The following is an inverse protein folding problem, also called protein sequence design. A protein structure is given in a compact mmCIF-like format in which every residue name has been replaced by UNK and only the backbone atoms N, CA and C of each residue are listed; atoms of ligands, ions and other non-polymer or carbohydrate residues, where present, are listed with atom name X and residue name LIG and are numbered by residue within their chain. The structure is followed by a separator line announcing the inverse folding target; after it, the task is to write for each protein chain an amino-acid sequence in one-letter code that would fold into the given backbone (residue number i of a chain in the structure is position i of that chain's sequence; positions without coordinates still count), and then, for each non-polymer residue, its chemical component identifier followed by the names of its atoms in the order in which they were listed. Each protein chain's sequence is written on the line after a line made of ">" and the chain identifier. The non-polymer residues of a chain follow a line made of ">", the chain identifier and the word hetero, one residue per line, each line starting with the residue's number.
data_IF_183118014002
#
_entry.id   IF_183118014002
#
_cell.length_a   1.000
_cell.length_b   1.000
_cell.length_c   1.000
_cell.angle_alpha   90.00
_cell.angle_beta   90.00
_cell.angle_gamma   90.00
#
_symmetry.space_group_name_H-M   'P 1'
#
loop_
_entity.id
_entity.type
_entity.pdbx_description
1 polymer ?
#
# COMPACT_ATOMS: atom_id res chain seq x y z
N UNK A 1 14.98 9.94 55.09
CA UNK A 1 15.74 8.71 56.12
C UNK A 1 15.78 7.79 54.18
N UNK A 2 17.10 7.69 54.03
CA UNK A 2 18.36 6.76 54.18
C UNK A 2 18.32 5.63 54.13
N UNK A 3 18.13 4.33 53.77
CA UNK A 3 19.99 4.60 53.54
C UNK A 3 19.96 3.44 52.22
N UNK A 4 21.35 3.64 51.51
CA UNK A 4 22.34 3.38 51.18
C UNK A 4 22.82 1.45 51.32
N UNK A 5 22.93 1.24 50.24
CA UNK A 5 24.78 0.95 49.99
C UNK A 5 24.89 -0.72 50.58
N UNK A 6 25.13 -1.46 49.26
CA UNK A 6 27.20 -1.91 49.19
C UNK A 6 26.98 -2.63 47.93
N UNK A 7 28.35 -2.41 47.50
CA UNK A 7 29.46 -2.52 46.87
C UNK A 7 29.83 -3.99 47.26
N UNK A 8 29.84 -4.61 46.29
CA UNK A 8 31.19 -6.43 46.44
C UNK A 8 31.68 -6.22 44.87
N UNK A 9 33.15 -5.60 44.78
CA UNK A 9 34.17 -5.96 44.11
C UNK A 9 35.08 -7.21 44.44
N UNK A 10 35.35 -7.69 43.50
CA UNK A 10 36.55 -8.44 43.57
C UNK A 10 36.86 -9.32 42.46
N UNK A 11 37.78 -9.71 41.41
CA UNK A 11 38.93 -9.69 41.81
C UNK A 11 39.55 -10.41 40.58
N UNK A 12 40.94 -9.89 39.61
CA UNK A 12 41.39 -10.61 39.01
C UNK A 12 42.62 -11.78 39.33
N UNK A 13 42.04 -12.40 39.19
CA UNK A 13 43.75 -13.60 38.87
C UNK A 13 44.11 -13.95 37.70
N UNK A 14 45.58 -13.94 37.37
CA UNK A 14 46.29 -14.22 36.44
C UNK A 14 47.22 -15.73 36.98
N UNK A 15 46.53 -16.67 36.21
CA UNK A 15 47.53 -17.80 35.80
C UNK A 15 47.74 -18.52 34.71
N UNK A 16 48.65 -18.27 33.81
CA UNK A 16 49.28 -19.28 32.93
C UNK A 16 48.98 -20.06 31.81
N UNK A 17 49.14 -19.74 30.44
CA UNK A 17 49.33 -20.50 29.62
C UNK A 17 50.00 -21.89 29.70
N UNK A 18 49.49 -23.25 29.37
CA UNK A 18 50.44 -23.94 29.00
C UNK A 18 50.09 -24.67 27.36
N UNK A 19 50.89 -24.30 26.81
CA UNK A 19 50.53 -25.19 25.39
C UNK A 19 50.92 -26.78 25.06
N UNK A 20 50.21 -27.71 24.59
CA UNK A 20 50.85 -28.56 23.96
C UNK A 20 50.02 -29.21 22.86
N UNK A 21 50.60 -29.61 21.49
CA UNK A 21 49.98 -29.43 20.37
C UNK A 21 49.52 -30.85 19.64
N UNK A 22 48.25 -30.70 19.21
CA UNK A 22 47.84 -31.79 18.81
C UNK A 22 47.33 -31.32 17.18
N UNK A 23 48.24 -31.59 16.16
CA UNK A 23 47.61 -31.10 15.01
C UNK A 23 46.74 -32.21 14.29
N UNK A 24 46.08 -32.41 14.32
CA UNK A 24 44.69 -33.36 13.52
C UNK A 24 43.20 -32.42 13.42
N UNK A 25 42.82 -31.28 13.83
CA UNK A 25 41.14 -31.30 13.86
C UNK A 25 41.11 -29.78 13.08
N UNK A 26 42.19 -29.29 11.77
CA UNK A 26 42.09 -28.54 10.96
C UNK A 26 41.49 -28.47 9.60
N UNK A 27 40.79 -29.68 9.15
CA UNK A 27 40.29 -30.03 8.13
C UNK A 27 38.76 -29.95 7.83
N UNK A 28 38.15 -29.89 9.11
CA UNK A 28 36.49 -30.32 9.13
C UNK A 28 36.17 -29.06 9.31
N UNK A 29 36.97 -27.64 9.53
CA UNK A 29 36.02 -26.00 9.47
C UNK A 29 36.04 -25.34 8.10
N UNK A 30 36.68 -25.66 6.80
CA UNK A 30 37.09 -25.12 5.90
C UNK A 30 35.84 -25.51 4.64
N UNK A 31 35.27 -27.10 4.97
CA UNK A 31 34.08 -27.24 3.81
C UNK A 31 32.84 -27.06 4.53
N UNK A 32 32.53 -26.36 5.73
CA UNK A 32 31.18 -25.88 5.59
C UNK A 32 31.01 -24.31 5.36
N UNK A 33 32.10 -23.96 4.96
CA UNK A 33 31.88 -22.31 4.79
C UNK A 33 31.65 -22.53 3.20
N UNK A 34 31.80 -23.41 2.41
CA UNK A 34 31.79 -23.09 1.10
C UNK A 34 30.34 -23.64 0.28
N UNK A 35 29.43 -23.94 1.04
CA UNK A 35 27.94 -24.19 0.31
C UNK A 35 27.05 -23.17 0.97
N UNK A 36 27.50 -22.36 1.06
CA UNK A 36 26.63 -20.68 1.56
C UNK A 36 26.69 -19.93 0.49
N UNK A 37 26.98 -19.92 -0.60
CA UNK A 37 27.12 -19.44 -1.82
C UNK A 37 26.23 -19.71 -3.00
N UNK A 38 25.09 -19.39 -3.06
CA UNK A 38 24.46 -18.87 -4.63
C UNK A 38 23.27 -19.82 -4.56
N UNK A 39 21.87 -19.40 -3.58
CA UNK A 39 21.02 -19.30 -3.92
C UNK A 39 20.82 -17.73 -4.69
N UNK A 40 21.25 -17.28 -5.59
CA UNK A 40 20.82 -16.41 -6.55
C UNK A 40 19.64 -16.91 -6.79
N UNK A 41 18.68 -16.39 -5.69
CA UNK A 41 16.78 -16.34 -6.42
C UNK A 41 16.68 -15.44 -7.76
N UNK A 42 16.87 -15.85 -8.81
CA UNK A 42 16.48 -15.60 -10.22
C UNK A 42 15.27 -14.93 -10.00
N UNK A 43 15.34 -13.61 -9.31
CA UNK A 43 13.56 -13.22 -9.25
C UNK A 43 13.50 -12.65 -11.23
N UNK A 44 12.69 -13.42 -11.91
CA UNK A 44 12.00 -13.78 -12.87
C UNK A 44 11.59 -12.36 -13.18
N UNK A 45 12.03 -10.99 -13.56
CA UNK A 45 10.75 -9.89 -13.78
C UNK A 45 9.58 -10.60 -14.52
N UNK A 46 8.71 -10.41 -13.86
CA UNK A 46 7.75 -10.81 -13.89
C UNK A 46 7.59 -9.79 -15.87
N UNK A 47 6.76 -10.72 -16.40
CA UNK A 47 6.18 -9.84 -18.15
C UNK A 47 5.31 -8.91 -18.04
N UNK A 48 5.91 -7.74 -18.41
CA UNK A 48 5.16 -6.68 -18.32
C UNK A 48 3.84 -6.49 -19.02
N UNK A 49 3.95 -7.66 -19.77
CA UNK A 49 3.06 -7.86 -20.62
C UNK A 49 1.73 -8.56 -19.52
N UNK A 50 2.29 -9.09 -18.87
CA UNK A 50 1.16 -9.92 -17.98
C UNK A 50 0.42 -9.12 -17.46
N UNK A 51 1.33 -8.05 -16.41
CA UNK A 51 0.66 -7.18 -15.85
C UNK A 51 -0.53 -6.15 -16.27
N UNK A 52 0.29 -5.97 -17.68
CA UNK A 52 -0.89 -4.99 -18.55
C UNK A 52 -2.10 -5.54 -18.70
N UNK A 53 -2.18 -7.03 -19.40
CA UNK A 53 -3.21 -8.01 -19.58
C UNK A 53 -3.87 -7.93 -18.49
N UNK A 54 -3.58 -8.12 -17.30
CA UNK A 54 -4.60 -8.70 -16.05
C UNK A 54 -5.53 -7.00 -16.13
N UNK A 55 -4.30 -5.69 -16.31
CA UNK A 55 -5.52 -4.15 -15.83
C UNK A 55 -6.22 -4.23 -16.89
N UNK A 56 -5.93 -4.22 -17.90
CA UNK A 56 -6.29 -4.39 -18.99
C UNK A 56 -8.01 -5.31 -19.17
N UNK A 57 -7.65 -6.62 -18.51
CA UNK A 57 -8.96 -7.50 -18.44
C UNK A 57 -9.80 -6.94 -17.37
N UNK A 58 -8.89 -6.57 -16.01
CA UNK A 58 -9.74 -6.65 -14.99
C UNK A 58 -10.54 -5.05 -14.84
N UNK A 59 -9.60 -3.78 -15.62
CA UNK A 59 -10.28 -2.30 -15.22
C UNK A 59 -10.61 -1.87 -16.62
N UNK A 60 -10.01 -2.18 -17.74
CA UNK A 60 -10.90 -1.66 -18.95
C UNK A 60 -11.41 -2.66 -19.74
N UNK A 61 -11.17 -3.75 -20.00
CA UNK A 61 -12.42 -4.33 -20.97
C UNK A 61 -13.75 -5.25 -20.17
N UNK A 62 -13.74 -5.33 -19.13
CA UNK A 62 -14.97 -5.05 -17.43
C UNK A 62 -15.49 -4.40 -18.03
N UNK A 63 -15.49 -3.16 -18.34
CA UNK A 63 -16.29 -1.97 -18.72
C UNK A 63 -16.70 -1.78 -20.21
N UNK A 64 -15.79 -2.52 -21.04
CA UNK A 64 -16.42 -1.99 -22.70
C UNK A 64 -16.24 -4.15 -23.43
N UNK A 65 -17.22 -3.95 -23.44
CA UNK A 65 -17.65 -5.59 -23.88
C UNK A 65 -17.15 -5.19 -25.59
N UNK A 66 -16.70 -4.35 -25.99
CA UNK A 66 -16.16 -4.33 -27.42
C UNK A 66 -15.30 -3.11 -28.07
N UNK A 67 -14.04 -3.77 -27.79
CA UNK A 67 -12.82 -2.99 -28.57
C UNK A 67 -11.42 -4.26 -29.08
N UNK A 68 -11.67 -4.30 -29.99
CA UNK A 68 -10.34 -4.86 -30.46
C UNK A 68 -8.78 -4.40 -29.74
N UNK A 69 -7.81 -5.41 -29.85
CA UNK A 69 -6.81 -4.97 -28.92
C UNK A 69 -5.75 -3.68 -30.15
N UNK A 70 -5.56 -2.47 -29.64
CA UNK A 70 -4.87 -1.59 -30.59
C UNK A 70 -3.53 -1.65 -30.05
N UNK A 71 -2.29 -2.54 -30.59
CA UNK A 71 -1.09 -2.50 -30.48
C UNK A 71 -0.30 -0.90 -30.22
N UNK A 72 -0.25 -1.01 -28.56
CA UNK A 72 0.07 0.37 -27.76
C UNK A 72 1.91 0.22 -27.79
N UNK A 73 2.14 1.64 -27.73
CA UNK A 73 3.55 1.73 -27.37
C UNK A 73 4.01 0.84 -26.08
N UNK A 74 5.12 0.37 -26.38
CA UNK A 74 5.71 -0.66 -25.15
C UNK A 74 6.38 0.20 -24.31
N UNK A 75 5.83 1.05 -23.05
CA UNK A 75 6.45 1.03 -21.64
C UNK A 75 7.24 0.22 -20.79
N UNK A 76 8.48 0.35 -20.70
CA UNK A 76 8.59 -0.86 -19.58
C UNK A 76 8.62 -0.43 -18.28
N UNK A 77 7.83 -1.00 -17.57
CA UNK A 77 7.61 -1.46 -16.11
C UNK A 77 8.80 -2.47 -15.03
N UNK A 78 9.26 -2.30 -14.64
CA UNK A 78 9.19 -3.74 -13.77
C UNK A 78 8.67 -3.90 -12.64
N UNK A 79 8.66 -5.10 -12.59
CA UNK A 79 7.57 -5.68 -11.28
C UNK A 79 8.39 -6.39 -10.22
N UNK A 80 8.12 -5.88 -8.92
CA UNK A 80 9.07 -6.03 -8.02
C UNK A 80 8.87 -7.29 -7.40
N UNK A 81 7.52 -8.21 -7.55
CA UNK A 81 7.42 -9.34 -6.68
C UNK A 81 7.82 -10.66 -7.54
N UNK A 82 8.49 -11.62 -7.40
CA UNK A 82 8.46 -12.77 -7.75
C UNK A 82 7.17 -13.87 -7.94
N UNK A 83 6.85 -14.15 -9.19
CA UNK A 83 6.31 -15.18 -9.92
C UNK A 83 4.66 -15.64 -9.10
N UNK A 84 3.95 -14.92 -9.69
CA UNK A 84 2.51 -14.82 -9.37
C UNK A 84 1.82 -15.68 -10.69
N UNK A 85 1.06 -16.81 -10.11
CA UNK A 85 0.68 -17.49 -11.43
C UNK A 85 -0.66 -16.39 -11.59
N UNK A 86 -0.72 -15.78 -12.81
CA UNK A 86 -2.01 -15.15 -13.34
C UNK A 86 -2.85 -16.42 -13.85
N UNK A 87 -2.46 -17.65 -14.44
CA UNK A 87 -3.64 -19.02 -13.84
C UNK A 87 -4.43 -19.16 -12.94
N UNK A 88 -5.87 -18.53 -13.37
CA UNK A 88 -6.74 -18.57 -12.11
C UNK A 88 -7.08 -17.40 -11.69
N UNK A 89 -6.59 -16.07 -12.18
CA UNK A 89 -7.27 -14.87 -11.37
C UNK A 89 -8.24 -14.45 -11.83
N UNK A 90 -9.41 -14.38 -11.25
CA UNK A 90 -10.82 -14.27 -11.82
C UNK A 90 -10.49 -12.44 -11.83
N UNK A 91 -10.84 -11.87 -12.77
CA UNK A 91 -10.66 -10.56 -13.42
C UNK A 91 -11.35 -9.81 -12.02
N UNK A 92 -12.61 -10.40 -11.64
CA UNK A 92 -13.43 -9.79 -10.97
C UNK A 92 -12.95 -9.20 -9.61
N UNK A 93 -12.35 -10.31 -8.93
CA UNK A 93 -11.13 -9.80 -7.73
C UNK A 93 -9.92 -9.32 -7.40
N UNK A 94 -9.72 -8.38 -8.71
CA UNK A 94 -8.46 -7.74 -8.46
C UNK A 94 -8.70 -5.82 -7.88
N UNK A 95 -8.09 -5.67 -7.57
CA UNK A 95 -7.90 -3.91 -7.01
C UNK A 95 -6.65 -3.48 -6.95
N UNK A 96 -6.87 -2.42 -7.77
CA UNK A 96 -5.51 -1.40 -8.06
C UNK A 96 -5.50 0.03 -7.44
N UNK A 97 -4.10 0.07 -6.62
CA UNK A 97 -4.47 1.02 -5.61
C UNK A 97 -2.43 1.56 -5.79
N UNK A 98 -2.65 3.10 -6.25
CA UNK A 98 -1.88 4.16 -6.19
C UNK A 98 -1.78 4.80 -5.19
N UNK A 99 -0.95 4.95 -4.22
CA UNK A 99 -0.37 5.95 -3.33
C UNK A 99 0.05 7.15 -4.23
N UNK A 100 -0.14 8.39 -3.77
CA UNK A 100 0.08 9.76 -3.89
C UNK A 100 1.02 10.62 -2.26
N UNK A 101 1.87 11.11 -2.76
CA UNK A 101 2.43 12.10 -1.77
C UNK A 101 2.30 13.34 -2.35
N UNK A 102 2.18 14.04 -1.35
CA UNK A 102 1.65 15.62 -2.26
C UNK A 102 3.06 16.60 -1.46
N UNK A 103 3.74 17.11 -3.24
CA UNK A 103 5.12 17.65 -2.65
C UNK A 103 4.82 19.12 -3.14
N UNK A 104 5.44 19.92 -2.64
CA UNK A 104 5.20 21.49 -3.09
C UNK A 104 5.74 21.35 -4.51
N UNK A 105 4.69 22.02 -5.67
CA UNK A 105 4.70 22.49 -7.38
C UNK A 105 5.83 22.78 -6.99
N UNK A 106 6.60 23.09 -8.44
CA UNK A 106 8.23 23.78 -8.80
C UNK A 106 7.78 24.34 -10.26
N UNK A 107 7.89 25.27 -10.87
CA UNK A 107 7.95 25.75 -11.98
C UNK A 107 8.24 24.81 -13.56
N UNK A 108 9.67 23.68 -13.04
CA UNK A 108 9.84 22.92 -13.67
C UNK A 108 8.68 21.91 -13.91
N UNK A 109 8.08 21.71 -12.71
CA UNK A 109 7.38 20.20 -12.41
C UNK A 109 6.33 20.25 -14.15
N UNK A 110 6.23 19.22 -14.82
CA UNK A 110 5.19 19.11 -15.85
C UNK A 110 4.07 18.43 -15.50
N UNK A 111 3.94 17.50 -14.70
CA UNK A 111 2.56 16.96 -13.86
C UNK A 111 1.68 17.48 -13.82
N UNK A 112 0.53 17.38 -13.39
CA UNK A 112 -1.13 17.78 -12.88
C UNK A 112 -0.63 18.49 -11.88
N UNK A 113 -1.06 19.27 -11.33
CA UNK A 113 -1.15 20.01 -10.03
C UNK A 113 -2.82 19.96 -9.22
N UNK A 114 -2.75 19.51 -7.82
CA UNK A 114 -3.74 19.91 -7.41
C UNK A 114 -3.29 20.98 -6.68
N UNK A 115 -4.46 21.74 -6.00
CA UNK A 115 -4.66 23.47 -5.60
C UNK A 115 -5.47 23.17 -4.45
N UNK A 116 -4.48 23.34 -3.49
CA UNK A 116 -4.53 22.76 -2.20
C UNK A 116 -5.01 24.60 -1.24
N UNK A 117 -6.27 25.31 -0.78
CA UNK A 117 -6.66 26.16 -0.36
C UNK A 117 -6.19 25.75 1.00
N UNK A 118 -5.42 26.90 2.10
CA UNK A 118 -4.91 26.82 3.73
C UNK A 118 -5.21 28.02 4.11
N UNK A 119 -7.00 28.19 4.57
CA UNK A 119 -7.26 29.61 4.64
C UNK A 119 -7.46 30.50 3.97
N UNK A 120 -6.64 31.21 3.68
CA UNK A 120 -6.90 32.82 2.47
C UNK A 120 -5.67 31.95 1.39
N UNK A 121 -5.11 31.20 1.48
CA UNK A 121 -3.88 31.28 0.76
C UNK A 121 -4.32 30.10 0.25
N UNK A 122 -3.90 30.38 -1.37
CA UNK A 122 -3.59 28.80 -2.24
C UNK A 122 -2.60 28.46 -2.60
N UNK A 123 -2.12 27.25 -2.52
CA UNK A 123 -0.59 26.91 -3.03
C UNK A 123 -1.01 25.10 -3.79
N UNK A 124 -0.12 25.12 -4.87
CA UNK A 124 -0.46 24.27 -5.79
C UNK A 124 0.87 22.63 -5.46
N UNK A 125 0.15 22.00 -5.08
CA UNK A 125 0.69 20.68 -4.78
C UNK A 125 0.92 19.80 -5.75
N UNK A 126 1.96 18.56 -6.28
CA UNK A 126 1.99 17.79 -7.08
C UNK A 126 2.22 17.04 -6.49
N UNK A 127 1.01 15.80 -6.80
CA UNK A 127 0.52 14.55 -6.41
C UNK A 127 2.21 13.58 -7.08
N UNK A 128 2.97 12.84 -6.34
CA UNK A 128 3.42 12.31 -6.98
C UNK A 128 3.59 10.74 -6.23
N UNK A 129 3.69 9.58 -7.11
CA UNK A 129 3.34 8.02 -6.91
C UNK A 129 4.43 7.71 -6.04
N UNK A 130 4.55 6.89 -5.04
CA UNK A 130 5.19 6.06 -4.18
C UNK A 130 5.19 5.06 -4.11
N UNK A 131 5.85 4.32 -4.08
CA UNK A 131 5.87 2.34 -3.73
C UNK A 131 5.37 2.20 -2.17
N UNK A 132 4.76 1.29 -2.22
CA UNK A 132 4.39 1.07 -0.96
C UNK A 132 5.43 0.26 0.10
N UNK A 133 6.76 0.44 -0.56
CA UNK A 133 8.11 0.41 0.60
C UNK A 133 8.24 1.54 0.81
N UNK A 134 7.97 2.71 0.42
CA UNK A 134 8.59 4.42 0.61
C UNK A 134 7.88 4.76 2.00
N UNK A 135 9.04 4.92 2.68
CA UNK A 135 8.90 5.92 4.09
C UNK A 135 8.50 6.94 4.35
N UNK A 136 7.29 7.21 5.20
CA UNK A 136 6.79 8.33 5.12
C UNK A 136 7.30 8.76 6.40
N UNK A 137 6.99 9.98 6.46
CA UNK A 137 7.24 11.30 7.74
C UNK A 137 6.51 11.87 8.32
N UNK A 138 6.45 12.43 9.29
CA UNK A 138 4.99 13.15 10.01
C UNK A 138 5.05 14.07 9.35
N UNK A 139 3.97 14.43 8.89
CA UNK A 139 3.26 15.74 8.21
C UNK A 139 3.57 15.76 6.68
N UNK A 140 3.67 14.45 6.20
CA UNK A 140 3.72 14.34 4.98
C UNK A 140 1.89 13.81 4.57
N UNK A 141 1.49 14.46 3.67
CA UNK A 141 0.29 14.58 2.86
C UNK A 141 0.21 13.29 1.61
N UNK A 142 -0.76 12.72 1.97
CA UNK A 142 -0.96 11.52 1.03
C UNK A 142 -2.27 11.67 0.25
N UNK A 143 -2.53 10.88 -0.65
CA UNK A 143 -3.52 10.57 -1.47
C UNK A 143 -3.58 8.97 -1.22
N UNK A 144 -5.35 8.23 -2.02
CA UNK A 144 -5.03 7.09 -2.11
C UNK A 144 -5.94 7.04 -3.46
N UNK A 145 -5.61 6.26 -4.96
CA UNK A 145 -6.34 6.03 -6.10
C UNK A 145 -6.92 4.86 -5.71
N UNK A 146 -7.77 4.11 -5.90
CA UNK A 146 -8.49 2.75 -5.70
C UNK A 146 -9.31 2.50 -7.34
N UNK A 147 -9.03 1.59 -7.58
CA UNK A 147 -9.41 1.23 -9.16
C UNK A 147 -10.08 0.07 -8.66
N UNK A 148 -11.60 0.05 -8.62
CA UNK A 148 -12.28 -1.28 -8.72
C UNK A 148 -12.31 -1.92 -9.58
N UNK A 149 -12.42 -3.41 -10.08
CA UNK A 149 -12.48 -4.54 -11.15
C UNK A 149 -14.20 -4.88 -11.42
N UNK A 150 -14.89 -4.13 -10.48
CA UNK A 150 -16.47 -4.50 -10.56
C UNK A 150 -17.05 -3.39 -9.52
N UNK A 151 -17.91 -3.63 -10.05
CA UNK A 151 -18.97 -2.34 -9.01
C UNK A 151 -19.14 -2.82 -7.99
N UNK A 152 -19.39 -1.64 -7.45
CA UNK A 152 -19.82 -2.35 -5.97
C UNK A 152 -19.30 -0.68 -4.91
N UNK A 153 -19.39 -1.43 -3.38
CA UNK A 153 -18.89 -0.26 -2.40
C UNK A 153 -17.51 -0.49 -1.53
N UNK A 154 -17.06 0.64 -1.85
CA UNK A 154 -15.59 0.47 -1.18
C UNK A 154 -15.79 1.27 0.09
N UNK A 155 -14.68 0.32 1.09
CA UNK A 155 -14.81 0.77 2.48
C UNK A 155 -12.89 1.19 2.53
N UNK A 156 -12.96 1.85 3.63
CA UNK A 156 -11.27 2.00 4.18
C UNK A 156 -10.85 1.87 5.61
N UNK A 157 -10.45 1.12 6.35
CA UNK A 157 -10.24 0.50 7.54
C UNK A 157 -9.16 1.29 7.87
N UNK A 158 -8.52 1.83 8.76
CA UNK A 158 -7.54 2.13 9.01
C UNK A 158 -6.98 1.68 10.45
N UNK A 159 -5.58 1.23 10.76
CA UNK A 159 -4.91 0.67 11.87
C UNK A 159 -3.65 1.14 11.88
N UNK A 160 -3.51 1.57 13.08
CA UNK A 160 -2.01 1.88 13.95
C UNK A 160 -1.17 0.72 14.39
N UNK A 161 0.17 0.09 13.57
CA UNK A 161 1.14 -0.45 13.96
C UNK A 161 2.01 -0.26 14.72
N UNK A 162 2.71 -1.16 15.67
CA UNK A 162 3.29 -0.57 16.56
C UNK A 162 4.49 -1.39 16.54
N UNK A 163 5.23 -1.44 17.48
CA UNK A 163 6.80 -2.01 17.23
C UNK A 163 6.89 -3.73 18.13
N UNK A 164 5.79 -3.87 18.56
CA UNK A 164 5.89 -5.30 19.07
C UNK A 164 4.72 -5.76 17.73
N UNK A 165 4.31 -5.03 16.97
CA UNK A 165 3.42 -5.86 16.20
C UNK A 165 1.68 -5.96 16.63
N UNK A 166 1.54 -5.57 17.29
CA UNK A 166 -0.06 -5.16 17.84
C UNK A 166 -0.59 -4.01 16.88
N UNK A 167 -1.82 -3.90 17.04
CA UNK A 167 -2.67 -3.18 16.45
C UNK A 167 -3.62 -2.24 16.62
N UNK A 168 -3.52 -0.70 16.79
CA UNK A 168 -4.78 -0.53 17.27
C UNK A 168 -6.56 -1.12 16.87
N UNK A 169 -7.17 -0.27 18.09
CA UNK A 169 -8.39 -0.64 17.24
C UNK A 169 -8.65 -0.12 15.59
N UNK A 170 -9.98 -1.00 15.12
CA UNK A 170 -9.80 -0.83 13.90
C UNK A 170 -11.17 0.61 13.59
N UNK A 171 -11.05 1.86 12.59
CA UNK A 171 -11.58 2.84 12.31
C UNK A 171 -11.93 2.88 10.78
N UNK A 172 -13.16 2.58 10.70
CA UNK A 172 -13.38 3.17 9.29
C UNK A 172 -13.60 4.69 9.37
N UNK A 173 -12.68 5.13 8.48
CA UNK A 173 -12.29 6.05 7.98
C UNK A 173 -12.73 6.51 6.63
N UNK A 174 -13.46 5.74 5.95
CA UNK A 174 -14.20 5.93 4.40
C UNK A 174 -15.02 4.79 4.48
N UNK A 175 -16.85 5.06 4.18
CA UNK A 175 -17.12 6.30 3.98
C UNK A 175 -16.84 7.26 5.12
N UNK A 176 -17.12 8.80 5.28
CA UNK A 176 -17.42 9.15 5.61
C UNK A 176 -18.19 10.60 5.14
N UNK A 177 -19.13 11.58 5.29
CA UNK A 177 -19.75 12.92 4.63
C UNK A 177 -18.81 13.65 4.03
N UNK A 178 -17.92 13.50 4.97
CA UNK A 178 -16.19 14.69 4.41
C UNK A 178 -15.94 14.33 3.69
N UNK A 179 -15.96 12.83 3.00
CA UNK A 179 -14.71 12.19 1.78
C UNK A 179 -15.79 11.75 0.77
N UNK A 180 -15.67 12.31 -0.48
CA UNK A 180 -16.92 12.56 -1.51
C UNK A 180 -18.31 12.23 -0.80
N UNK A 181 -18.64 13.32 0.17
CA UNK A 181 -20.26 13.23 0.27
C UNK A 181 -21.06 12.06 0.82
N UNK A 182 -19.84 11.63 1.46
CA UNK A 182 -20.58 9.94 1.61
C UNK A 182 -20.34 9.10 1.16
N UNK A 183 -20.42 9.22 -0.36
CA UNK A 183 -20.44 7.96 -1.69
C UNK A 183 -19.24 7.16 -1.65
N UNK A 184 -19.46 6.17 -1.53
CA UNK A 184 -19.08 4.90 -1.66
C UNK A 184 -19.07 3.72 -2.87
N UNK A 185 -20.11 4.36 -3.51
CA UNK A 185 -20.01 3.39 -4.81
C UNK A 185 -18.89 3.48 -5.38
N UNK A 186 -17.99 2.52 -6.38
CA UNK A 186 -17.11 2.66 -7.30
C UNK A 186 -17.49 1.63 -8.51
N UNK A 187 -16.88 2.12 -9.31
CA UNK A 187 -17.31 1.58 -10.79
C UNK A 187 -16.41 1.42 -11.29
N UNK A 188 -16.49 -0.41 -11.55
CA UNK A 188 -15.20 -0.55 -13.07
C UNK A 188 -14.91 0.16 -13.84
N UNK A 189 -13.29 0.55 -14.75
CA UNK A 189 -13.34 1.47 -15.08
C UNK A 189 -12.80 3.03 -14.50
N UNK A 190 -13.04 3.35 -13.30
CA UNK A 190 -12.79 3.85 -13.25
C UNK A 190 -12.11 4.12 -12.07
N UNK A 191 -11.46 5.52 -11.41
CA UNK A 191 -11.03 6.03 -10.40
C UNK A 191 -11.61 6.39 -9.23
N UNK A 192 -11.13 5.90 -7.81
CA UNK A 192 -12.08 6.52 -7.10
C UNK A 192 -10.59 6.98 -6.25
N UNK A 193 -10.73 8.28 -5.51
CA UNK A 193 -9.54 9.28 -5.51
C UNK A 193 -10.21 9.70 -4.01
N UNK A 194 -9.32 9.14 -2.84
CA UNK A 194 -9.39 9.42 -1.31
C UNK A 194 -8.53 10.22 -0.66
N UNK A 195 -8.94 11.77 -0.24
CA UNK A 195 -10.22 12.31 -0.44
C UNK A 195 -10.04 12.46 -1.86
N UNK A 196 -11.73 12.55 -1.90
CA UNK A 196 -11.38 13.55 -3.63
C UNK A 196 -10.95 14.91 -3.65
N UNK A 197 -10.99 15.41 -4.85
CA UNK A 197 -10.33 16.77 -4.90
C UNK A 197 -11.10 18.00 -4.27
N UNK A 198 -12.30 17.81 -4.08
CA UNK A 198 -12.99 18.71 -3.77
C UNK A 198 -13.38 18.78 -2.41
N UNK A 199 -12.80 17.75 -1.83
CA UNK A 199 -12.79 17.73 -0.24
C UNK A 199 -12.15 18.58 0.22
N UNK A 200 -12.08 19.35 1.66
CA UNK A 200 -11.83 19.44 2.78
C UNK A 200 -11.43 19.16 3.72
N UNK A 201 -9.72 19.03 4.02
CA UNK A 201 -8.60 18.64 3.18
C UNK A 201 -8.62 17.93 2.12
N UNK A 202 -7.98 17.54 0.73
CA UNK A 202 -8.20 16.99 0.00
C UNK A 202 -6.30 15.84 0.08
N UNK A 203 -6.35 15.90 0.91
CA UNK A 203 -5.13 14.69 1.56
C UNK A 203 -5.72 14.43 2.95
N UNK A 204 -5.03 13.22 3.55
CA UNK A 204 -4.57 12.85 4.67
C UNK A 204 -3.06 13.58 4.95
N UNK A 205 -3.31 13.40 6.62
CA UNK A 205 -1.44 14.00 6.64
C UNK A 205 -1.57 13.29 7.76
N UNK A 206 -0.50 12.68 7.76
CA UNK A 206 0.69 11.25 8.22
C UNK A 206 1.10 11.42 9.53
N UNK A 207 0.56 11.22 10.63
CA UNK A 207 0.36 11.68 12.17
C UNK A 207 0.91 10.42 13.06
N UNK A 208 1.95 10.66 13.70
CA UNK A 208 1.86 9.40 15.02
C UNK A 208 1.05 9.56 15.94
N UNK A 209 0.50 8.63 16.58
CA UNK A 209 -0.22 8.77 17.99
C UNK A 209 0.85 8.60 19.16
N UNK A 210 1.59 7.56 18.89
CA UNK A 210 2.62 7.20 19.77
C UNK A 210 4.03 7.17 18.87
N UNK A 211 4.86 7.30 19.89
CA UNK A 211 6.51 6.94 19.93
C UNK A 211 6.83 5.58 18.67
N UNK A 212 6.35 4.71 19.31
CA UNK A 212 6.58 3.65 18.90
C UNK A 212 5.11 2.70 17.44
N UNK A 213 5.18 3.64 17.22
CA UNK A 213 3.97 3.47 15.35
C UNK A 213 4.98 3.61 14.58
N UNK A 214 4.62 1.85 13.74
CA UNK A 214 5.72 2.11 13.01
C UNK A 214 5.21 2.12 11.57
N UNK A 215 3.98 1.68 11.22
CA UNK A 215 3.42 1.87 10.07
C UNK A 215 1.81 2.09 10.21
N UNK A 216 0.91 2.58 9.50
CA UNK A 216 -0.97 2.66 9.38
C UNK A 216 -0.91 1.24 8.50
N UNK A 217 -1.90 0.84 8.45
CA UNK A 217 -2.46 -0.78 8.01
C UNK A 217 -3.67 -0.30 7.59
N UNK A 218 -4.27 0.00 5.94
CA UNK A 218 -5.28 0.10 5.58
C UNK A 218 -5.94 -0.69 5.36
N UNK A 219 -6.25 -1.64 5.47
CA UNK A 219 -8.11 -2.60 5.02
C UNK A 219 -8.54 -1.59 3.60
N UNK A 220 -8.71 -2.12 2.81
CA UNK A 220 -9.61 -1.48 1.32
C UNK A 220 -10.06 -2.67 1.09
N UNK A 221 -11.54 -2.66 1.13
CA UNK A 221 -12.45 -3.58 1.31
C UNK A 221 -13.36 -3.10 0.12
N UNK A 222 -13.74 -4.08 -0.82
CA UNK A 222 -14.93 -3.50 -2.04
C UNK A 222 -15.74 -4.52 -1.48
N UNK A 223 -16.97 -4.16 -1.43
CA UNK A 223 -18.16 -5.14 -1.24
C UNK A 223 -19.40 -5.38 -2.17
N UNK A 224 -19.70 -6.22 -3.09
CA UNK A 224 -20.89 -6.35 -4.06
C UNK A 224 -22.34 -4.85 -3.51
N UNK A 225 -22.51 -5.07 -2.33
CA UNK A 225 -23.70 -5.33 -1.17
C UNK A 225 -22.86 -4.25 -0.14
N UNK A 226 -23.76 -3.14 0.30
CA UNK A 226 -23.78 -2.13 1.44
C UNK A 226 -23.54 -3.16 2.42
N UNK A 227 -22.41 -2.85 3.76
CA UNK A 227 -22.24 -3.75 4.85
C UNK A 227 -23.02 -2.97 5.70
N UNK A 228 -23.71 -4.14 6.29
CA UNK A 228 -24.76 -4.34 7.40
C UNK A 228 -23.87 -3.17 8.69
N UNK A 229 -24.74 -2.78 9.14
CA UNK A 229 -24.03 -1.78 10.77
C UNK A 229 -23.36 -0.50 10.56
N UNK A 230 -22.74 -0.23 9.43
CA UNK A 230 -21.89 0.56 8.66
C UNK A 230 -23.08 1.87 8.47
N UNK A 231 -22.84 2.93 9.67
CA UNK A 231 -23.06 4.34 9.32
C UNK A 231 -22.47 5.29 9.11
N UNK A 232 -22.82 6.30 7.94
CA UNK A 232 -21.91 7.20 7.26
C UNK A 232 -22.41 8.31 8.15
N UNK A 233 -21.43 9.25 8.87
CA UNK A 233 -20.95 10.08 9.35
C UNK A 233 -20.30 10.67 9.13
N UNK A 234 -19.73 12.24 9.45
CA UNK A 234 -18.94 13.34 9.69
C UNK A 234 -17.51 12.94 10.22
N UNK A 235 -17.32 11.73 10.99
CA UNK A 235 -16.21 11.46 12.17
C UNK A 235 -15.65 9.63 11.01
N UNK A 236 -14.40 9.08 11.64
CA UNK A 236 -14.62 8.34 11.33
C UNK A 236 -14.73 7.43 12.49
N UNK A 237 -15.53 5.98 12.08
CA UNK A 237 -16.32 5.01 13.16
C UNK A 237 -15.48 4.21 13.78
N UNK A 238 -15.39 3.65 14.73
CA UNK A 238 -14.66 2.73 15.73
C UNK A 238 -15.36 1.55 15.27
N UNK A 239 -15.02 0.37 14.79
CA UNK A 239 -15.65 -0.68 14.73
C UNK A 239 -15.06 -1.60 15.13
N UNK A 240 -16.13 -2.85 15.57
CA UNK A 240 -15.47 -4.30 16.59
C UNK A 240 -14.18 -4.50 16.12
N UNK A 241 -13.64 -5.09 16.67
CA UNK A 241 -12.30 -5.97 16.28
C UNK A 241 -12.70 -7.43 16.12
N UNK A 242 -13.44 -7.79 16.65
CA UNK A 242 -14.12 -9.56 15.93
C UNK A 242 -15.17 -9.15 14.57
N UNK A 243 -15.28 -8.21 14.86
CA UNK A 243 -16.04 -7.87 12.83
C UNK A 243 -15.15 -7.38 11.46
N UNK A 244 -14.11 -6.86 11.97
CA UNK A 244 -13.13 -6.34 11.34
C UNK A 244 -12.02 -7.84 11.37
N UNK A 245 -11.74 -8.63 12.27
CA UNK A 245 -10.71 -9.81 12.43
C UNK A 245 -11.58 -10.26 11.41
N UNK A 246 -13.06 -11.20 11.56
CA UNK A 246 -14.14 -11.93 10.60
C UNK A 246 -13.81 -11.82 9.34
N UNK A 247 -13.77 -10.43 8.76
CA UNK A 247 -13.63 -9.59 7.56
C UNK A 247 -12.31 -10.20 7.10
N UNK A 248 -11.13 -9.65 7.51
CA UNK A 248 -9.91 -10.20 7.28
C UNK A 248 -9.68 -11.91 7.52
N UNK A 249 -10.30 -12.29 7.93
CA UNK A 249 -10.56 -14.06 8.17
C UNK A 249 -10.92 -14.43 6.94
N UNK A 250 -11.99 -13.94 5.94
CA UNK A 250 -13.15 -14.59 5.44
C UNK A 250 -12.38 -13.98 3.99
N UNK A 251 -12.28 -12.87 3.73
CA UNK A 251 -12.22 -12.23 2.66
C UNK A 251 -10.39 -11.40 2.68
N UNK A 252 -9.65 -11.50 3.20
CA UNK A 252 -8.57 -11.59 3.18
C UNK A 252 -7.47 -12.39 3.12
N UNK A 253 -7.53 -13.54 3.53
CA UNK A 253 -6.77 -14.45 3.86
C UNK A 253 -5.76 -15.09 2.91
N UNK A 254 -5.88 -14.67 1.53
CA UNK A 254 -4.91 -14.91 0.26
C UNK A 254 -5.05 -14.00 -0.86
N UNK A 255 -4.53 -12.89 0.18
CA UNK A 255 -3.71 -11.78 -1.40
C UNK A 255 -2.52 -11.71 -1.80
N UNK A 256 -2.99 -11.60 -3.49
CA UNK A 256 -1.20 -11.70 -3.75
C UNK A 256 -1.45 -10.18 -4.62
N UNK A 257 -0.03 -9.78 -4.65
CA UNK A 257 0.33 -8.37 -5.14
C UNK A 257 1.00 -8.51 -5.86
N UNK A 258 0.75 -7.13 -6.63
CA UNK A 258 2.28 -7.02 -8.19
C UNK A 258 2.01 -5.73 -7.41
N UNK A 259 3.42 -5.28 -7.71
CA UNK A 259 3.92 -3.76 -7.64
C UNK A 259 4.83 -3.68 -8.41
N UNK A 260 4.43 -1.85 -9.16
CA UNK A 260 4.59 -1.78 -10.09
C UNK A 260 5.93 -0.89 -9.90
N UNK A 261 7.42 -1.12 -9.85
CA UNK A 261 8.40 -0.45 -9.53
C UNK A 261 8.72 0.99 -10.13
N UNK A 262 8.77 0.84 -11.46
CA UNK A 262 8.78 2.12 -12.28
C UNK A 262 8.06 3.01 -12.28
N UNK A 263 7.29 2.95 -11.75
CA UNK A 263 5.70 3.87 -11.64
C UNK A 263 6.01 5.23 -10.15
N UNK A 264 7.09 4.38 -9.35
CA UNK A 264 7.60 5.37 -8.11
C UNK A 264 8.15 6.75 -8.42
N UNK A 265 7.64 7.90 -8.16
CA UNK A 265 8.49 9.21 -8.24
C UNK A 265 7.56 9.82 -9.50
N UNK A 266 6.68 9.37 -10.26
CA UNK A 266 6.24 9.97 -10.96
C UNK A 266 4.71 10.51 -10.93
N UNK A 267 4.86 11.98 -12.09
CA UNK A 267 3.34 12.77 -11.05
C UNK A 267 2.27 12.10 -11.61
N UNK A 268 1.40 13.01 -11.00
CA UNK A 268 -0.28 12.35 -11.46
C UNK A 268 -0.33 12.82 -13.07
N UNK A 269 -0.71 12.30 -13.61
CA UNK A 269 -1.09 12.22 -14.86
C UNK A 269 -2.33 13.37 -15.05
N UNK A 270 -2.42 14.08 -16.12
CA UNK A 270 -3.67 14.58 -16.51
C UNK A 270 -5.44 13.46 -16.62
N UNK A 271 -4.76 12.23 -17.23
CA UNK A 271 -5.79 11.28 -17.35
C UNK A 271 -6.16 10.80 -16.22
N UNK A 272 -5.40 10.56 -15.20
CA UNK A 272 -5.67 9.95 -13.64
C UNK A 272 -5.89 10.76 -12.88
N UNK A 273 -6.38 12.48 -12.83
CA UNK A 273 -6.49 13.33 -12.91
C UNK A 273 -8.36 13.63 -13.10
N UNK A 274 -8.51 13.27 -14.43
CA UNK A 274 -9.43 13.38 -15.01
C UNK A 274 -10.77 12.58 -14.46
N UNK A 275 -9.82 10.74 -14.50
CA UNK A 275 -10.54 9.77 -14.10
C UNK A 275 -10.82 9.95 -12.69
N UNK A 276 -9.96 10.26 -12.28
CA UNK A 276 -10.53 10.36 -10.33
C UNK A 276 -11.46 11.81 -9.95
N UNK A 277 -11.62 12.77 -10.74
CA UNK A 277 -12.86 14.00 -10.51
C UNK A 277 -14.34 13.63 -10.53
N UNK A 278 -14.68 12.23 -11.20
CA UNK A 278 -15.83 11.74 -11.09
C UNK A 278 -17.01 12.45 -11.99
N UNK A 279 -16.02 12.99 -12.77
CA UNK A 279 -16.48 13.39 -14.45
C UNK A 279 -16.80 12.60 -14.82
N UNK A 280 -17.87 11.57 -15.76
CA UNK A 280 -17.50 10.44 -16.09
C UNK A 280 -16.75 10.20 -17.30
N UNK A 281 -15.35 10.10 -16.68
CA UNK A 281 -14.65 9.37 -17.72
C UNK A 281 -13.77 8.19 -17.63
N UNK A 282 -14.20 7.36 -18.23
CA UNK A 282 -13.79 5.93 -18.16
C UNK A 282 -12.23 5.79 -18.30
N UNK A 283 -11.49 4.83 -17.57
CA UNK A 283 -10.14 4.52 -18.08
C UNK A 283 -10.43 4.14 -19.45
N UNK A 284 -9.18 4.33 -20.14
CA UNK A 284 -8.86 3.85 -21.32
C UNK A 284 -7.42 3.30 -21.44
N UNK A 285 -6.94 2.33 -22.93
CA UNK A 285 -6.04 1.50 -22.82
C UNK A 285 -4.63 1.78 -22.39
N UNK A 286 -4.86 3.34 -23.32
CA UNK A 286 -3.37 4.41 -22.83
C UNK A 286 -3.23 4.98 -21.04
N UNK A 287 -4.33 4.87 -20.79
CA UNK A 287 -4.05 5.28 -19.32
C UNK A 287 -3.13 4.43 -18.15
N UNK A 288 -2.25 5.50 -17.36
CA UNK A 288 -1.40 4.53 -16.52
C UNK A 288 -2.13 3.24 -15.83
N UNK A 289 -1.89 2.19 -15.88
CA UNK A 289 -1.80 1.36 -14.80
C UNK A 289 -1.65 1.71 -12.89
N UNK A 290 -2.32 1.06 -12.18
CA UNK A 290 -1.88 1.09 -10.89
C UNK A 290 -0.96 1.35 -10.24
N UNK A 291 -0.42 1.55 -9.37
CA UNK A 291 1.36 1.10 -8.43
C UNK A 291 1.30 -0.03 -7.93
N UNK A 292 0.16 -0.12 -7.41
CA UNK A 292 -0.25 -1.97 -7.04
C UNK A 292 -1.27 -2.49 -6.98
N UNK A 293 -1.20 -3.77 -7.74
CA UNK A 293 -2.10 -4.40 -8.16
C UNK A 293 -2.34 -6.02 -6.69
N UNK A 294 -3.35 -5.87 -6.33
CA UNK A 294 -3.98 -6.69 -5.56
C UNK A 294 -4.88 -7.56 -6.22
N UNK A 295 -4.67 -9.01 -5.97
CA UNK A 295 -5.42 -10.15 -6.39
C UNK A 295 -5.63 -11.03 -5.24
N UNK A 296 -7.09 -11.65 -5.61
CA UNK A 296 -7.51 -12.71 -4.80
C UNK A 296 -7.53 -13.67 -5.08
N UNK A 297 -7.06 -15.03 -5.01
CA UNK A 297 -7.46 -16.16 -6.26
C UNK A 297 -8.36 -16.95 -5.56
N UNK A 298 -9.06 -17.49 -6.50
CA UNK A 298 -9.98 -18.41 -6.33
C UNK A 298 -11.55 -17.68 -5.15
N UNK A 299 -11.24 -16.33 -5.39
CA UNK A 299 -12.66 -15.75 -4.66
C UNK A 299 -13.90 -15.83 -5.74
N UNK A 300 -14.86 -15.85 -5.72
CA UNK A 300 -16.55 -15.61 -6.45
C UNK A 300 -16.59 -14.25 -6.19
N UNK A 301 -17.31 -13.63 -7.82
CA UNK A 301 -17.56 -13.10 -8.31
C UNK A 301 -18.37 -11.64 -7.19
N UNK A 302 -19.65 -13.02 -6.31
CA UNK A 302 -20.27 -11.94 -5.30
C UNK A 302 -19.61 -11.91 -3.90
N UNK A 303 -18.49 -12.18 -3.49
CA UNK A 303 -17.62 -12.29 -2.42
C UNK A 303 -17.26 -10.95 -2.34
N UNK A 304 -17.13 -10.21 -0.99
CA UNK A 304 -15.85 -9.11 -0.73
C UNK A 304 -14.95 -9.22 -1.19
N UNK A 305 -13.58 -8.22 -1.40
CA UNK A 305 -12.50 -8.33 -1.36
C UNK A 305 -11.86 -7.52 0.12
N UNK A 306 -11.06 -7.99 0.19
CA UNK A 306 -10.11 -7.26 1.28
C UNK A 306 -8.92 -7.31 1.41
N UNK A 307 -8.23 -6.27 0.67
CA UNK A 307 -6.57 -5.90 0.50
C UNK A 307 -6.07 -5.11 1.74
N UNK A 308 -4.92 -5.48 2.01
CA UNK A 308 -3.97 -4.83 3.15
C UNK A 308 -2.77 -3.89 2.15
N UNK A 309 -2.99 -2.58 2.62
CA UNK A 309 -2.26 -1.76 2.43
C UNK A 309 -1.49 -0.85 3.15
N UNK A 310 0.12 -1.76 3.63
CA UNK A 310 0.93 -0.79 5.04
C UNK A 310 1.54 0.14 4.75
N UNK A 311 1.72 1.07 5.31
CA UNK A 311 2.29 2.11 4.85
C UNK A 311 3.44 2.87 5.88
N UNK A 312 4.51 2.73 5.58
CA UNK A 312 5.64 2.30 6.91
C UNK A 312 6.08 3.73 7.13
N UNK A 313 6.51 3.72 8.49
CA UNK A 313 6.91 5.27 8.96
C UNK A 313 8.43 5.40 8.56
N UNK A 314 9.30 6.04 8.47
CA UNK A 314 10.46 6.49 8.78
C UNK A 314 10.86 6.21 10.26
N UNK A 315 12.53 6.42 10.41
CA UNK A 315 12.68 6.50 11.83
C UNK A 315 12.82 7.72 12.32
N UNK A 316 12.08 8.22 13.00
CA UNK A 316 12.51 9.94 13.77
C UNK A 316 13.54 9.51 14.09
N UNK A 317 14.72 9.98 13.84
CA UNK A 317 16.07 10.17 14.35
C UNK A 317 16.09 11.84 15.34
N UNK A 318 16.10 10.76 16.98
CA UNK A 318 15.96 11.79 17.71
C UNK A 318 16.50 13.04 17.31
N UNK A 319 16.16 14.15 16.68
CA UNK A 319 16.94 15.19 17.20
C UNK A 319 17.90 15.92 18.47
#
# INVERSE_FOLDING_TARGET
>A
MTLQEQIGACNLDKRKCVCHPGAKQLVCVLALCAVSLIASVNVKAQDEDTTRRLWDTAFINSGNKKTSPRKTAKRSYRVATPNVPTAGVNADTVVGVTLWRLRRASQTDSGERLIVHEGADAAEWLPQRISANTRLDQGDRLRISVEAARTGYLYVIDREQYADGSLSDPYLIFPTTRTLSGNNQVTVGKITELPARDDRPPYFTVKRSRSDQVAEVLSVLISPSPLEGIEITDKAQKLSEAQVGKWEKSWGARVGLLELEAGAGKPWSREEKEAGSGIAQVLKSDAPAPQAIYYQPNTKSNEPILVKVRLRYGYSAKR
#
